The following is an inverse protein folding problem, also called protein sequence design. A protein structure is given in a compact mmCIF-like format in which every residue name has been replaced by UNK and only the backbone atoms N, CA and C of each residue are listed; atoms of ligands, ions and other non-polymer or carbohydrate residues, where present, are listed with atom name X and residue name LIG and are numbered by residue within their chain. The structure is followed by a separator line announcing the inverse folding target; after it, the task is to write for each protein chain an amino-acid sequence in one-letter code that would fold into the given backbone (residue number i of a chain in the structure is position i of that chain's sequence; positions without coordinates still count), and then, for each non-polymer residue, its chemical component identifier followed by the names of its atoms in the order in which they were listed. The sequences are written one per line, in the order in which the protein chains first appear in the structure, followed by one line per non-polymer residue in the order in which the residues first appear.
data_IF_312688951205
#
_entry.id   IF_312688951205
#
_cell.length_a   1.000
_cell.length_b   1.000
_cell.length_c   1.000
_cell.angle_alpha   90.00
_cell.angle_beta   90.00
_cell.angle_gamma   90.00
#
_symmetry.space_group_name_H-M   'P 1'
#
loop_
_entity.id
_entity.type
_entity.pdbx_description
1 polymer ?
#
# COMPACT_ATOMS: atom_id res chain seq x y z
N UNK A 1 6.87 23.81 1.80
CA UNK A 1 7.30 22.91 0.84
C UNK A 1 6.72 21.98 0.19
N UNK A 2 5.48 21.61 -0.50
CA UNK A 2 4.13 20.38 -0.56
C UNK A 2 5.24 19.29 -1.17
N UNK A 3 5.47 18.40 0.31
CA UNK A 3 6.50 17.21 -0.09
C UNK A 3 5.74 16.08 -0.48
N UNK A 4 4.67 16.53 -0.93
CA UNK A 4 3.45 15.66 -1.63
C UNK A 4 3.87 14.55 -2.80
N UNK A 5 5.24 14.51 -3.45
CA UNK A 5 5.89 13.99 -4.41
C UNK A 5 7.05 13.73 -4.61
N UNK A 6 7.31 12.68 -5.06
CA UNK A 6 8.74 12.39 -5.05
C UNK A 6 9.10 11.83 -6.53
N UNK A 7 10.26 13.08 -6.37
CA UNK A 7 10.94 13.11 -7.84
C UNK A 7 12.41 11.87 -8.20
N UNK A 8 11.84 11.30 -9.33
CA UNK A 8 12.67 10.06 -9.49
C UNK A 8 13.83 11.23 -10.51
N UNK A 9 14.96 10.72 -10.04
CA UNK A 9 16.35 11.43 -10.58
C UNK A 9 16.23 12.20 -12.38
N UNK A 10 16.98 12.99 -11.94
CA UNK A 10 16.73 14.13 -13.55
C UNK A 10 17.56 12.86 -14.73
N UNK A 11 16.62 13.30 -15.60
CA UNK A 11 16.62 12.91 -16.97
C UNK A 11 17.81 13.08 -17.67
N UNK A 12 18.87 12.03 -17.49
CA UNK A 12 19.93 12.11 -17.93
C UNK A 12 19.98 12.73 -20.16
N UNK A 13 18.64 12.57 -20.44
CA UNK A 13 18.57 12.79 -22.05
C UNK A 13 17.55 14.43 -22.25
N UNK A 14 17.59 14.76 -21.08
CA UNK A 14 16.79 16.25 -21.66
C UNK A 14 15.01 16.66 -21.47
N UNK A 15 14.78 14.94 -21.24
CA UNK A 15 13.03 14.75 -21.71
C UNK A 15 12.25 15.71 -20.93
N UNK A 16 12.94 15.96 -19.50
CA UNK A 16 12.15 16.37 -18.29
C UNK A 16 12.49 15.99 -16.69
N UNK A 17 11.81 16.19 -15.57
CA UNK A 17 11.74 15.58 -14.44
C UNK A 17 10.41 14.68 -14.30
N UNK A 18 10.19 13.37 -13.37
CA UNK A 18 8.95 12.67 -13.57
C UNK A 18 9.29 12.60 -11.91
N UNK A 19 8.50 13.01 -11.26
CA UNK A 19 7.55 13.15 -9.66
C UNK A 19 6.64 12.13 -9.78
N UNK A 20 6.08 11.10 -8.31
CA UNK A 20 5.40 10.21 -8.57
C UNK A 20 4.77 10.77 -6.88
N UNK A 21 3.73 10.97 -6.66
CA UNK A 21 2.79 11.22 -5.54
C UNK A 21 2.75 10.40 -4.50
N UNK A 22 2.84 10.79 -3.94
CA UNK A 22 3.16 9.59 -2.03
C UNK A 22 2.28 8.65 -2.52
N UNK A 23 1.02 9.81 -2.75
CA UNK A 23 -0.76 8.86 -2.65
C UNK A 23 -0.60 7.38 -3.59
N UNK A 24 0.49 7.60 -4.88
CA UNK A 24 0.62 6.48 -6.09
C UNK A 24 0.77 5.38 -5.29
N UNK A 25 2.30 5.30 -4.16
CA UNK A 25 2.81 4.77 -3.81
C UNK A 25 1.87 4.09 -2.44
N UNK A 26 1.39 4.65 -1.52
CA UNK A 26 0.21 3.68 -1.02
C UNK A 26 -0.75 2.92 -1.99
N UNK A 27 -1.07 3.61 -3.14
CA UNK A 27 -2.30 2.86 -3.63
C UNK A 27 -1.68 1.39 -4.15
N UNK A 28 -0.59 1.23 -4.72
CA UNK A 28 0.49 0.24 -5.62
C UNK A 28 0.80 -0.69 -3.80
N UNK A 29 0.87 -0.49 -2.95
CA UNK A 29 1.05 -1.11 -1.91
C UNK A 29 0.18 -1.88 -1.32
N UNK A 30 -1.52 -0.84 -1.56
CA UNK A 30 -2.51 -1.38 -1.14
C UNK A 30 -3.17 -2.67 -2.17
N UNK A 31 -3.09 -2.44 -3.04
CA UNK A 31 -3.41 -3.42 -4.11
C UNK A 31 -2.41 -4.30 -4.37
N UNK A 32 -1.10 -4.28 -4.35
CA UNK A 32 -0.23 -5.58 -3.90
C UNK A 32 -0.40 -5.95 -2.67
N UNK A 33 -0.35 -5.91 -1.28
CA UNK A 33 -1.09 -6.34 -0.27
C UNK A 33 -2.69 -6.82 -0.15
N UNK A 34 -3.47 -6.97 -1.50
CA UNK A 34 -4.78 -7.28 -1.59
C UNK A 34 -4.83 -8.29 -2.22
N UNK A 35 -3.90 -8.12 -3.13
CA UNK A 35 -3.89 -9.59 -3.85
C UNK A 35 -2.97 -10.75 -3.13
N UNK A 36 -2.77 -11.10 -2.18
CA UNK A 36 -2.31 -11.85 -1.27
C UNK A 36 -3.41 -13.01 -0.99
N UNK A 37 -3.24 -14.20 -1.30
CA UNK A 37 -4.26 -14.96 -0.46
C UNK A 37 -4.29 -14.97 0.70
N UNK A 38 -5.34 -14.76 1.26
CA UNK A 38 -6.04 -14.74 2.91
C UNK A 38 -5.89 -13.45 3.55
N UNK A 39 -6.01 -12.38 2.74
CA UNK A 39 -5.86 -11.11 3.06
C UNK A 39 -7.61 -10.46 2.16
N UNK A 40 -8.25 -10.70 3.24
CA UNK A 40 -9.78 -10.07 2.82
C UNK A 40 -9.89 -8.46 2.32
N UNK A 41 -9.41 -8.03 3.36
CA UNK A 41 -9.17 -6.29 2.75
C UNK A 41 -8.26 -5.56 3.24
N UNK A 42 -7.63 -4.36 2.47
CA UNK A 42 -7.09 -3.53 3.54
C UNK A 42 -8.07 -2.84 4.75
N UNK A 43 -7.40 -2.19 6.06
CA UNK A 43 -8.18 -1.11 6.56
C UNK A 43 -8.55 -0.19 5.60
N UNK A 44 -9.75 0.97 5.62
CA UNK A 44 -9.38 2.10 4.79
C UNK A 44 -9.33 2.12 3.47
N UNK A 45 -9.89 1.19 2.67
CA UNK A 45 -9.41 0.82 1.30
C UNK A 45 -11.19 1.63 0.69
N UNK A 46 -11.45 2.50 0.46
CA UNK A 46 -13.08 2.75 -0.10
C UNK A 46 -12.94 3.23 -1.69
N UNK A 47 -13.25 2.50 -2.14
CA UNK A 47 -13.71 2.43 -4.06
C UNK A 47 -13.85 4.10 -4.19
N UNK A 48 -13.21 4.18 -5.20
CA UNK A 48 -13.57 5.59 -6.21
C UNK A 48 -15.27 6.33 -6.14
N UNK A 49 -16.12 5.16 -6.11
CA UNK A 49 -17.64 5.08 -6.21
C UNK A 49 -18.48 5.99 -4.17
N UNK A 50 -17.21 5.53 -3.36
CA UNK A 50 -17.94 6.47 -2.34
C UNK A 50 -16.90 7.69 -2.09
N UNK A 51 -15.94 8.00 -2.99
CA UNK A 51 -15.14 9.31 -2.62
C UNK A 51 -15.84 10.33 -3.36
N UNK A 52 -16.90 10.27 -4.30
CA UNK A 52 -18.05 11.13 -4.79
C UNK A 52 -19.08 11.54 -3.89
N UNK A 53 -19.29 11.09 -2.89
CA UNK A 53 -20.76 10.90 -2.34
C UNK A 53 -20.11 12.07 -0.69
N UNK A 54 -18.77 11.63 -0.32
CA UNK A 54 -18.60 12.23 0.78
C UNK A 54 -17.21 13.13 0.60
N UNK A 55 -17.19 14.52 0.91
CA UNK A 55 -15.91 15.35 1.15
C UNK A 55 -15.03 14.79 1.82
N UNK A 56 -14.73 13.55 2.42
CA UNK A 56 -13.51 12.87 3.19
C UNK A 56 -12.31 13.23 2.82
N UNK A 57 -11.30 14.34 3.47
CA UNK A 57 -9.82 14.93 3.10
C UNK A 57 -8.87 13.66 3.16
N UNK A 58 -9.22 12.48 3.93
CA UNK A 58 -8.18 11.83 4.12
C UNK A 58 -8.77 10.23 3.98
N UNK A 59 -7.80 9.71 2.91
CA UNK A 59 -8.11 8.70 1.93
C UNK A 59 -7.27 7.35 2.07
N UNK A 60 -6.44 8.09 3.25
CA UNK A 60 -5.49 6.84 3.65
C UNK A 60 -5.23 6.06 4.60
N UNK A 61 -6.84 5.53 5.17
CA UNK A 61 -6.75 5.23 6.53
C UNK A 61 -6.00 4.04 6.72
N UNK A 62 -5.36 3.38 5.84
CA UNK A 62 -5.35 1.52 5.97
C UNK A 62 -3.22 1.52 5.59
N UNK A 63 -3.00 2.60 4.73
CA UNK A 63 -1.66 1.91 4.41
C UNK A 63 -0.88 3.39 4.72
N UNK A 64 -0.22 3.68 5.80
CA UNK A 64 0.90 4.98 5.51
C UNK A 64 2.29 5.18 4.83
N UNK A 65 2.43 5.42 4.11
CA UNK A 65 3.68 5.81 3.38
C UNK A 65 4.66 6.91 3.79
N UNK A 66 5.85 6.74 4.37
CA UNK A 66 6.93 7.68 4.34
C UNK A 66 7.84 7.79 3.33
N UNK A 67 8.55 8.31 2.61
CA UNK A 67 9.90 7.97 1.70
C UNK A 67 10.76 9.22 1.96
N UNK A 68 11.76 8.84 2.21
CA UNK A 68 13.14 9.11 2.44
C UNK A 68 14.47 9.04 1.43
N UNK A 69 14.80 10.26 0.96
CA UNK A 69 16.03 10.03 0.33
C UNK A 69 16.08 8.71 -1.19
N UNK A 70 14.83 8.06 -1.62
CA UNK A 70 14.62 7.27 -1.97
C UNK A 70 14.02 5.79 -1.45
N UNK A 71 14.18 6.02 0.02
CA UNK A 71 14.26 4.48 0.87
C UNK A 71 12.47 5.37 1.50
N UNK A 72 11.58 3.57 1.64
CA UNK A 72 10.39 3.66 1.26
C UNK A 72 10.37 2.83 2.61
N UNK A 73 9.35 3.34 4.15
CA UNK A 73 8.88 2.89 5.28
C UNK A 73 7.53 2.47 4.85
N UNK A 74 6.75 1.43 4.80
CA UNK A 74 5.12 1.29 4.96
C UNK A 74 4.82 0.58 6.31
N UNK A 75 3.61 1.43 6.95
CA UNK A 75 2.54 0.77 7.88
C UNK A 75 1.29 0.74 6.83
N UNK A 76 0.79 -0.91 7.31
CA UNK A 76 -0.31 -1.65 6.35
C UNK A 76 -1.17 -1.96 7.40
N UNK A 77 -2.60 -1.51 7.45
CA UNK A 77 -3.72 -2.73 8.20
C UNK A 77 -4.08 -3.42 7.41
N UNK A 78 -4.46 -4.73 7.73
CA UNK A 78 -4.70 -6.09 6.76
C UNK A 78 -5.82 -6.20 7.79
N UNK A 79 -6.95 -7.22 7.09
CA UNK A 79 -7.99 -7.97 7.29
C UNK A 79 -7.52 -9.59 6.83
N UNK A 80 -7.12 -10.33 8.12
CA UNK A 80 -7.22 -11.58 7.38
C UNK A 80 -8.19 -12.40 6.87
N UNK A 81 -7.96 -13.44 6.68
CA UNK A 81 -9.13 -15.12 6.42
C UNK A 81 -8.99 -15.46 7.62
N UNK A 82 -9.82 -16.00 8.61
CA UNK A 82 -9.78 -17.46 9.33
C UNK A 82 -8.82 -18.66 8.34
N UNK A 83 -8.30 -19.46 9.10
CA UNK A 83 -7.38 -20.57 8.45
C UNK A 83 -6.14 -20.69 7.30
N UNK A 84 -6.15 -19.03 7.69
CA UNK A 84 -3.97 -18.77 6.76
C UNK A 84 -3.63 -18.47 8.50
N UNK A 85 -2.59 -19.02 7.70
CA UNK A 85 -1.48 -18.71 8.89
C UNK A 85 -0.89 -16.79 8.80
N UNK A 86 -1.28 -16.42 10.07
CA UNK A 86 -0.78 -15.15 9.94
C UNK A 86 0.78 -14.88 9.96
N UNK A 87 1.71 -15.83 10.22
CA UNK A 87 3.07 -14.99 9.76
C UNK A 87 3.54 -15.26 8.25
N UNK A 88 2.78 -16.52 8.09
CA UNK A 88 3.48 -16.77 6.44
C UNK A 88 2.38 -16.12 5.72
N UNK A 89 1.62 -15.41 5.50
CA UNK A 89 0.90 -14.38 5.08
C UNK A 89 0.86 -13.11 5.08
N UNK A 90 1.76 -12.94 6.33
CA UNK A 90 2.25 -11.33 6.55
C UNK A 90 3.71 -11.37 5.26
N UNK A 91 4.58 -12.57 5.81
CA UNK A 91 5.81 -12.68 4.83
C UNK A 91 5.47 -12.12 3.60
N UNK A 92 4.46 -12.89 2.75
CA UNK A 92 4.19 -12.82 1.56
C UNK A 92 3.81 -11.22 1.19
N UNK A 93 2.37 -10.91 2.21
CA UNK A 93 2.51 -9.44 1.74
C UNK A 93 3.37 -8.32 1.69
N UNK A 94 4.20 -8.67 2.73
CA UNK A 94 5.88 -8.23 2.77
C UNK A 94 6.49 -8.14 1.78
N UNK A 95 6.32 -9.25 1.05
CA UNK A 95 7.45 -9.68 -0.35
C UNK A 95 6.72 -9.16 -1.35
N UNK A 96 5.01 -9.45 -1.79
CA UNK A 96 4.81 -8.69 -2.67
C UNK A 96 4.70 -7.25 -2.80
N UNK A 97 4.57 -6.53 -1.71
CA UNK A 97 4.50 -5.00 -1.58
C UNK A 97 5.80 -4.44 -2.38
N UNK A 98 6.76 -5.08 -1.14
CA UNK A 98 8.44 -4.78 -1.42
C UNK A 98 8.51 -4.54 -3.52
N UNK A 99 8.39 -5.99 -3.75
CA UNK A 99 8.74 -6.00 -5.36
C UNK A 99 7.79 -5.50 -6.05
N UNK A 100 6.43 -4.91 -5.52
CA UNK A 100 5.33 -4.00 -6.64
C UNK A 100 6.46 -2.65 -6.30
N UNK A 101 6.42 -2.19 -5.04
CA UNK A 101 6.84 -0.64 -5.45
C UNK A 101 8.03 -0.51 -6.25
N UNK A 102 9.66 -1.63 -5.54
CA UNK A 102 10.57 -0.85 -6.23
C UNK A 102 10.59 -1.18 -7.80
N UNK A 103 9.71 -2.32 -8.32
CA UNK A 103 9.72 -2.73 -9.64
C UNK A 103 9.11 -1.76 -10.29
N UNK A 104 8.46 -0.75 -9.68
CA UNK A 104 7.10 -0.24 -10.61
C UNK A 104 8.10 1.46 -10.74
N UNK A 105 7.99 1.50 -9.34
CA UNK A 105 8.67 3.13 -9.16
C UNK A 105 10.88 3.56 -9.52
N UNK A 106 10.44 2.33 -8.62
CA UNK A 106 12.52 2.36 -8.70
C UNK A 106 12.92 2.50 -7.34
N UNK A 107 12.09 2.88 -6.79
CA UNK A 107 12.63 3.24 -5.01
C UNK A 107 12.81 1.57 -4.51
N UNK A 108 13.29 2.00 -3.62
CA UNK A 108 14.27 0.92 -2.48
C UNK A 108 12.64 0.84 -0.91
N UNK A 109 12.62 -0.58 -0.73
CA UNK A 109 11.91 -0.59 0.25
C UNK A 109 12.22 -1.34 1.48
N UNK A 110 12.63 -0.14 2.65
CA UNK A 110 13.41 -0.19 3.85
C UNK A 110 12.65 -1.09 4.65
N UNK A 111 11.50 -0.86 4.84
CA UNK A 111 10.31 -1.70 6.48
C UNK A 111 9.19 -1.75 5.51
N UNK A 112 8.51 -2.77 5.74
CA UNK A 112 7.35 -2.92 5.52
C UNK A 112 6.61 -3.69 6.68
N UNK A 113 5.52 -2.59 7.77
CA UNK A 113 5.30 -2.72 9.23
C UNK A 113 3.69 -3.36 8.59
N UNK A 114 3.32 -4.66 9.14
CA UNK A 114 1.84 -5.07 9.27
C UNK A 114 0.95 -5.26 10.64
N UNK A 115 -0.42 -4.30 10.71
CA UNK A 115 -0.91 -4.45 11.70
C UNK A 115 -1.92 -5.20 11.48
N UNK A 116 -2.39 -6.21 12.00
CA UNK A 116 -3.42 -7.04 11.83
C UNK A 116 -4.50 -6.46 12.34
N UNK A 117 -5.88 -5.82 11.63
CA UNK A 117 -6.69 -5.02 12.15
C UNK A 117 -7.98 -5.92 12.59
N UNK A 118 -7.90 -7.08 12.00
CA UNK A 118 -9.26 -7.83 12.21
C UNK A 118 -9.13 -9.66 11.29
N UNK A 119 -9.40 -10.48 11.38
CA UNK A 119 -9.83 -11.62 10.81
C UNK A 119 -11.12 -11.91 10.78
N UNK A 120 -11.73 -12.37 9.40
CA UNK A 120 -12.61 -12.43 8.95
C UNK A 120 -12.91 -14.26 9.12
N UNK A 121 -14.33 -14.50 9.61
CA UNK A 121 -14.68 -15.89 9.72
C UNK A 121 -15.55 -16.09 8.64
N UNK A 122 -15.66 -17.67 7.82
CA UNK A 122 -16.64 -17.09 6.65
C UNK A 122 -18.01 -17.77 7.33
N UNK A 123 -19.20 -16.39 7.01
CA UNK A 123 -20.08 -16.79 7.57
C UNK A 123 -20.61 -18.34 6.92
N UNK A 124 -21.19 -18.86 8.15
CA UNK A 124 -22.54 -19.90 7.83
C UNK A 124 -23.59 -19.46 7.15
N UNK A 125 -23.29 -20.06 5.96
CA UNK A 125 -24.21 -20.17 5.20
C UNK A 125 -25.52 -20.95 6.10
N UNK A 126 -26.70 -20.29 6.46
CA UNK A 126 -28.16 -19.87 7.00
C UNK A 126 -28.74 -20.97 6.27
#
# INVERSE_FOLDING_TARGET
MDTSSIKLGADKNGLGSVAIADEVVEMIASLAASEVKGVTAMVGNITNELMSKVGVKNLTKGTKVDVLDNMVTLDLSVRLEYGYSIPETCRKVQEKVKNAIETMTGLQVADVNIRIASVSFPEKAK
#
